data_IF_335299225484
#
_entry.id   IF_335299225484
#
_cell.length_a   1.000
_cell.length_b   1.000
_cell.length_c   1.000
_cell.angle_alpha   90.00
_cell.angle_beta   90.00
_cell.angle_gamma   90.00
#
_symmetry.space_group_name_H-M   'P 1'
#
loop_
_entity.id
_entity.type
_entity.pdbx_description
1 polymer ?
#
# COMPACT_ATOMS: atom_id res chain seq x y z
N UNK A 1 28.23 -9.19 16.75
CA UNK A 1 27.23 -8.49 16.29
C UNK A 1 26.19 -8.97 15.55
N UNK A 2 25.44 -8.69 15.73
CA UNK A 2 24.19 -8.82 14.65
C UNK A 2 23.93 -7.30 13.38
N UNK A 3 23.84 -7.50 12.14
CA UNK A 3 23.60 -6.38 11.63
C UNK A 3 22.35 -5.36 12.22
N UNK A 4 22.32 -4.09 12.40
CA UNK A 4 21.32 -3.47 12.76
C UNK A 4 20.14 -3.63 11.41
N UNK A 5 19.13 -3.72 11.86
CA UNK A 5 18.07 -3.38 10.98
C UNK A 5 16.76 -2.19 11.28
N UNK A 6 16.83 -1.40 10.31
CA UNK A 6 15.58 -0.39 9.59
C UNK A 6 14.42 -0.94 9.18
N UNK A 7 13.07 -0.19 9.72
CA UNK A 7 12.03 -0.40 8.84
C UNK A 7 11.26 0.85 8.84
N UNK A 8 10.73 1.16 7.87
CA UNK A 8 10.45 2.38 7.33
C UNK A 8 9.06 2.13 6.57
N UNK A 9 7.59 2.53 6.91
CA UNK A 9 6.86 2.89 6.41
C UNK A 9 6.79 4.00 5.07
N UNK A 10 6.61 3.64 3.90
CA UNK A 10 6.26 4.14 2.68
C UNK A 10 5.21 4.06 2.28
N UNK A 11 4.61 5.00 1.55
CA UNK A 11 3.18 5.18 0.62
C UNK A 11 3.06 3.64 -0.36
N UNK A 12 2.35 3.08 -0.68
CA UNK A 12 1.88 1.86 -1.29
C UNK A 12 2.29 2.07 -2.21
N UNK A 13 2.03 3.45 -3.16
CA UNK A 13 2.36 3.98 -4.30
C UNK A 13 3.70 4.49 -4.82
N UNK A 14 4.54 4.44 -3.83
CA UNK A 14 5.87 5.16 -3.83
C UNK A 14 6.77 3.98 -4.03
N UNK A 15 7.81 4.52 -5.19
CA UNK A 15 8.88 3.16 -5.01
C UNK A 15 9.50 4.41 -4.01
N UNK A 16 10.57 3.57 -3.19
CA UNK A 16 11.45 4.14 -2.03
C UNK A 16 12.85 4.73 -2.91
N UNK A 17 13.57 5.50 -2.29
CA UNK A 17 15.54 5.36 -2.66
C UNK A 17 15.86 4.34 -2.91
N UNK A 18 16.73 4.16 -3.88
CA UNK A 18 17.78 2.73 -3.74
C UNK A 18 18.93 2.79 -2.97
N UNK A 19 19.24 2.13 -2.00
CA UNK A 19 19.21 0.65 -2.48
C UNK A 19 17.52 -0.09 -1.68
N UNK A 20 16.78 0.79 -1.28
CA UNK A 20 15.95 0.10 -0.60
C UNK A 20 14.81 -0.26 -1.49
N UNK A 21 13.69 -1.18 -0.91
CA UNK A 21 12.31 -1.66 -1.71
C UNK A 21 11.39 -1.92 -1.06
N UNK A 22 10.51 -2.00 -1.59
CA UNK A 22 9.05 -1.45 -1.13
C UNK A 22 8.04 -3.33 -0.66
N UNK A 23 7.94 -3.31 0.51
CA UNK A 23 7.74 -4.97 0.80
C UNK A 23 5.83 -5.00 -0.19
N UNK A 24 5.51 -4.75 -0.69
CA UNK A 24 4.45 -5.00 -2.12
C UNK A 24 4.42 -6.03 -2.56
N UNK A 25 5.74 -6.52 -2.94
CA UNK A 25 5.55 -8.18 -3.54
C UNK A 25 5.06 -9.09 -1.87
N UNK A 26 5.25 -8.70 -0.99
CA UNK A 26 5.03 -9.23 0.69
C UNK A 26 3.47 -9.48 0.61
N UNK A 27 3.18 -8.17 0.25
CA UNK A 27 1.54 -8.05 0.52
C UNK A 27 0.78 -8.64 -0.61
N UNK A 28 0.97 -8.56 -1.90
CA UNK A 28 0.38 -9.24 -3.09
C UNK A 28 0.31 -10.74 -2.49
N UNK A 29 1.90 -11.56 -1.94
CA UNK A 29 1.61 -12.63 -1.61
C UNK A 29 0.17 -12.90 -0.94
N UNK A 30 -0.01 -11.85 0.36
CA UNK A 30 -0.53 -12.44 1.40
C UNK A 30 -2.07 -11.88 0.83
N UNK A 31 -2.26 -10.98 0.14
CA UNK A 31 -3.44 -11.18 -0.49
C UNK A 31 -3.94 -12.17 -1.48
N UNK A 32 -3.32 -12.29 -2.11
CA UNK A 32 -3.50 -14.14 -3.00
C UNK A 32 -3.74 -15.16 -2.21
N UNK A 33 -3.11 -15.39 -0.94
CA UNK A 33 -3.14 -16.39 -0.02
C UNK A 33 -4.84 -16.13 0.60
N UNK A 34 -4.91 -14.92 0.89
CA UNK A 34 -5.88 -14.76 1.34
C UNK A 34 -7.37 -14.42 0.95
N UNK A 35 -7.76 -14.39 -0.22
CA UNK A 35 -8.50 -14.06 -1.38
C UNK A 35 -8.53 -14.40 -2.63
N UNK A 36 -7.27 -14.57 -3.21
CA UNK A 36 -6.77 -14.88 -4.21
C UNK A 36 -7.20 -16.17 -4.66
N UNK A 37 -7.80 -17.87 -3.56
CA UNK A 37 -8.40 -18.81 -3.91
C UNK A 37 -9.77 -18.71 -4.60
N UNK A 38 -10.16 -20.20 -4.28
CA UNK A 38 -11.69 -20.71 -4.60
C UNK A 38 -12.31 -20.56 -3.81
N UNK A 39 -12.17 -20.04 -2.68
CA UNK A 39 -12.98 -19.52 -1.36
C UNK A 39 -12.03 -18.37 -1.12
N UNK A 40 -12.65 -17.23 -0.43
CA UNK A 40 -11.83 -16.37 0.25
C UNK A 40 -11.61 -16.56 1.88
N UNK A 41 -10.06 -16.71 2.33
CA UNK A 41 -10.40 -16.59 3.83
C UNK A 41 -10.67 -15.69 5.04
N UNK A 42 -11.09 -14.76 4.02
CA UNK A 42 -11.89 -13.79 4.83
C UNK A 42 -12.57 -12.71 3.85
N UNK A 43 -13.72 -12.04 4.72
CA UNK A 43 -14.72 -10.74 4.03
C UNK A 43 -14.47 -9.72 4.30
N UNK A 44 -13.54 -9.49 4.91
CA UNK A 44 -13.15 -7.91 5.84
C UNK A 44 -11.63 -7.97 5.77
N UNK A 45 -11.26 -6.36 4.73
CA UNK A 45 -10.86 -5.75 4.42
C UNK A 45 -10.71 -4.46 4.67
N UNK A 46 -9.13 -3.85 5.42
CA UNK A 46 -9.36 -2.47 6.16
C UNK A 46 -7.89 -2.17 5.55
N UNK A 47 -8.44 -0.68 5.02
CA UNK A 47 -6.83 0.19 3.98
C UNK A 47 -6.80 1.43 4.95
N UNK A 48 -5.55 1.29 5.42
CA UNK A 48 -5.31 2.40 6.33
C UNK A 48 -4.33 3.12 5.02
N UNK A 49 -4.74 4.95 5.23
CA UNK A 49 -3.88 5.20 4.14
C UNK A 49 -2.72 6.07 5.00
N UNK A 50 -1.37 6.34 4.46
CA UNK A 50 -0.24 6.93 5.04
C UNK A 50 -0.12 8.16 5.62
N UNK A 51 0.58 8.15 6.78
CA UNK A 51 0.88 9.49 7.57
C UNK A 51 1.57 10.25 6.81
N UNK A 52 1.30 11.55 5.77
CA UNK A 52 1.54 12.33 4.97
C UNK A 52 2.16 13.26 5.52
N UNK A 53 2.39 13.60 7.16
CA UNK A 53 3.76 14.68 8.10
C UNK A 53 4.48 13.91 8.49
N UNK A 54 4.50 12.04 8.38
CA UNK A 54 6.02 11.56 8.59
C UNK A 54 7.07 11.35 6.99
N UNK A 55 6.63 12.12 5.75
CA UNK A 55 7.17 11.75 5.01
C UNK A 55 8.46 12.64 5.16
N UNK A 56 10.03 12.85 4.38
CA UNK A 56 10.70 13.82 4.12
C UNK A 56 9.93 14.66 3.85
N UNK A 57 10.72 15.72 4.74
CA UNK A 57 10.17 17.37 4.08
C UNK A 57 9.60 17.31 3.14
N UNK A 58 10.79 17.47 1.57
CA UNK A 58 10.70 17.05 0.36
C UNK A 58 9.52 16.00 -0.33
N UNK A 59 9.01 15.58 0.22
CA UNK A 59 8.10 14.71 -0.15
C UNK A 59 6.80 14.90 0.61
N UNK A 60 6.07 16.28 1.10
CA UNK A 60 5.19 16.17 1.91
C UNK A 60 4.11 16.88 0.70
N UNK A 61 3.22 16.62 0.89
CA UNK A 61 2.06 17.53 -0.09
C UNK A 61 2.33 18.67 0.89
N UNK A 62 2.33 20.02 0.04
CA UNK A 62 2.31 21.01 -0.05
C UNK A 62 0.65 22.15 -0.17
N UNK A 63 -0.25 21.43 -1.07
CA UNK A 63 -1.44 22.07 -1.04
C UNK A 63 -2.49 20.34 -0.37
N UNK A 64 -4.04 20.63 -0.72
CA UNK A 64 -4.71 20.10 -0.79
C UNK A 64 -4.85 19.11 -1.66
N UNK A 65 -4.68 19.65 -3.31
CA UNK A 65 -4.90 18.63 -3.98
C UNK A 65 -3.90 17.82 -4.34
N UNK A 66 -2.48 17.36 -3.83
CA UNK A 66 -1.57 16.99 -3.58
C UNK A 66 -2.09 15.87 -2.91
N UNK A 67 -2.36 16.57 -1.36
CA UNK A 67 -2.86 15.33 -0.34
C UNK A 67 -4.14 14.36 -1.29
N UNK A 68 -4.79 15.03 -1.60
CA UNK A 68 -5.69 14.23 -2.05
C UNK A 68 -5.92 13.35 -3.10
N UNK A 69 -4.73 13.41 -4.23
CA UNK A 69 -3.95 12.70 -5.00
C UNK A 69 -3.19 11.77 -4.44
N UNK A 70 -2.66 11.88 -3.41
CA UNK A 70 -1.70 10.79 -2.45
C UNK A 70 -2.91 10.00 -2.14
N UNK A 71 -3.56 10.26 -1.07
CA UNK A 71 -4.65 9.29 -0.59
C UNK A 71 -5.71 9.01 -2.07
N UNK A 72 -5.74 9.29 -3.00
CA UNK A 72 -6.53 8.22 -4.48
C UNK A 72 -5.66 7.42 -4.81
N UNK A 73 -4.02 7.69 -4.74
CA UNK A 73 -3.23 6.93 -5.12
C UNK A 73 -3.20 5.64 -4.36
N UNK A 74 -3.19 5.55 -3.03
CA UNK A 74 -3.29 4.67 -1.93
C UNK A 74 -4.44 3.84 -2.29
N UNK A 75 -5.41 4.38 -2.42
CA UNK A 75 -6.91 3.39 -2.36
C UNK A 75 -7.12 2.84 -3.73
N UNK A 76 -6.18 3.76 -4.78
CA UNK A 76 -6.30 2.85 -6.32
C UNK A 76 -5.20 1.79 -6.04
N UNK A 77 -4.14 1.60 -5.69
CA UNK A 77 -3.23 0.63 -5.76
C UNK A 77 -4.39 -0.45 -4.84
N UNK A 78 -4.57 -0.15 -3.85
CA UNK A 78 -5.47 -1.15 -3.02
C UNK A 78 -6.50 -2.04 -3.49
N UNK A 79 -7.24 -1.26 -4.21
CA UNK A 79 -8.53 -1.72 -5.37
C UNK A 79 -7.70 -2.53 -6.25
N UNK A 80 -6.68 -2.22 -7.19
CA UNK A 80 -6.35 -2.67 -8.25
C UNK A 80 -5.78 -4.74 -7.65
N UNK A 81 -5.02 -3.95 -6.53
CA UNK A 81 -4.75 -5.57 -6.34
C UNK A 81 -5.79 -6.55 -5.85
N UNK A 82 -6.77 -5.85 -5.37
CA UNK A 82 -7.90 -6.50 -4.77
C UNK A 82 -8.67 -6.94 -6.12
N UNK A 83 -9.03 -6.03 -6.76
CA UNK A 83 -9.95 -6.43 -8.03
C UNK A 83 -9.26 -7.71 -9.02
N UNK A 84 -7.37 -7.73 -9.75
CA UNK A 84 -6.42 -7.98 -9.96
C UNK A 84 -6.90 -9.59 -9.30
N UNK A 85 -7.20 -9.81 -8.15
CA UNK A 85 -7.67 -11.38 -7.42
C UNK A 85 -9.36 -11.40 -7.71
N UNK A 86 -9.91 -10.77 -8.31
CA UNK A 86 -11.40 -11.30 -9.05
C UNK A 86 -12.24 -10.91 -7.90
N UNK A 87 -12.18 -9.96 -7.17
CA UNK A 87 -12.69 -9.17 -6.49
C UNK A 87 -13.72 -8.06 -7.02
N UNK A 88 -14.86 -7.79 -6.83
CA UNK A 88 -15.79 -7.37 -7.49
C UNK A 88 -16.22 -6.14 -6.81
N UNK A 89 -15.91 -4.67 -7.25
CA UNK A 89 -16.47 -3.71 -6.42
C UNK A 89 -18.47 -3.53 -6.64
N UNK A 90 -18.83 -2.99 -5.32
CA UNK A 90 -20.14 -3.11 -4.98
C UNK A 90 -20.78 -2.19 -6.63
N UNK A 91 -21.75 -2.30 -7.06
CA UNK A 91 -22.49 -1.68 -7.53
C UNK A 91 -22.59 -0.49 -7.37
#
# INVERSE_FOLDING_TARGET
TAPWRAHFHVPLHAAPAAPLTSTLPVLKAALTRLVGGPHPLTRNLEVETYTWQALPPELRPRARAQLTDGIAAELTLARDLLTDLGLKELP
#
